data_IF_701948895786
#
_entry.id   IF_701948895786
#
_cell.length_a   1.000
_cell.length_b   1.000
_cell.length_c   1.000
_cell.angle_alpha   90.00
_cell.angle_beta   90.00
_cell.angle_gamma   90.00
#
_symmetry.space_group_name_H-M   'P 1'
#
loop_
_entity.id
_entity.type
_entity.pdbx_description
1 polymer ?
#
# COMPACT_ATOMS: atom_id res chain seq x y z
N UNK A 1 -74.24 6.44 -40.66
CA UNK A 1 -73.04 5.32 -40.41
C UNK A 1 -71.41 5.42 -40.22
N UNK A 2 -71.10 6.45 -40.78
CA UNK A 2 -69.46 6.60 -41.06
C UNK A 2 -68.71 7.39 -39.64
N UNK A 3 -69.41 8.18 -39.05
CA UNK A 3 -68.82 9.03 -37.59
C UNK A 3 -68.48 7.98 -36.96
N UNK A 4 -69.29 6.52 -36.04
CA UNK A 4 -68.78 5.93 -35.27
C UNK A 4 -67.30 4.93 -36.25
N UNK A 5 -67.21 4.91 -37.84
CA UNK A 5 -65.65 4.55 -38.50
C UNK A 5 -64.51 5.73 -38.12
N UNK A 6 -64.76 6.72 -37.91
CA UNK A 6 -63.79 8.08 -37.69
C UNK A 6 -63.39 8.10 -36.21
N UNK A 7 -64.39 8.24 -35.44
CA UNK A 7 -63.89 7.97 -33.89
C UNK A 7 -63.23 6.68 -33.60
N UNK A 8 -63.45 5.70 -33.67
CA UNK A 8 -62.64 4.16 -33.98
C UNK A 8 -61.19 4.22 -34.31
N UNK A 9 -61.30 5.02 -35.72
CA UNK A 9 -59.90 5.39 -36.19
C UNK A 9 -58.80 6.07 -35.24
N UNK A 10 -59.66 7.29 -34.93
CA UNK A 10 -59.07 8.02 -34.34
C UNK A 10 -58.36 7.85 -33.16
N UNK A 11 -59.57 6.72 -32.41
CA UNK A 11 -59.00 6.30 -31.30
C UNK A 11 -57.95 5.08 -31.34
N UNK A 12 -57.66 4.44 -32.33
CA UNK A 12 -56.89 3.29 -32.80
C UNK A 12 -55.26 3.86 -32.60
N UNK A 13 -55.35 5.18 -33.80
CA UNK A 13 -53.93 6.27 -33.84
C UNK A 13 -54.04 6.84 -32.88
N UNK A 14 -53.99 7.22 -31.76
CA UNK A 14 -53.96 7.90 -30.75
C UNK A 14 -53.69 6.47 -29.67
N UNK A 15 -54.11 5.46 -29.85
CA UNK A 15 -53.40 4.51 -28.61
C UNK A 15 -51.84 4.13 -29.03
N UNK A 16 -51.89 3.95 -30.35
CA UNK A 16 -51.07 3.37 -30.87
C UNK A 16 -49.48 4.57 -30.70
N UNK A 17 -50.07 5.80 -31.07
CA UNK A 17 -49.40 6.91 -30.62
C UNK A 17 -48.89 6.89 -29.36
N UNK A 18 -50.02 6.94 -28.16
CA UNK A 18 -49.81 7.01 -26.58
C UNK A 18 -48.05 5.99 -26.07
N UNK A 19 -48.69 4.35 -27.17
CA UNK A 19 -48.19 3.36 -26.33
C UNK A 19 -46.45 3.72 -27.01
N UNK A 20 -46.60 4.19 -28.44
CA UNK A 20 -44.83 4.71 -29.16
C UNK A 20 -44.25 5.30 -27.99
N UNK A 21 -44.69 6.70 -28.10
CA UNK A 21 -44.00 7.53 -26.71
C UNK A 21 -43.94 6.90 -25.88
N UNK A 22 -44.49 6.24 -24.88
CA UNK A 22 -44.18 5.71 -24.05
C UNK A 22 -43.10 4.54 -23.74
N UNK A 23 -43.00 4.11 -24.99
CA UNK A 23 -42.04 2.76 -25.18
C UNK A 23 -40.55 3.73 -25.51
N UNK A 24 -41.37 4.49 -26.07
CA UNK A 24 -39.34 5.14 -26.54
C UNK A 24 -39.13 6.22 -25.38
N UNK A 25 -39.68 7.12 -24.80
CA UNK A 25 -39.53 7.41 -23.49
C UNK A 25 -39.03 6.51 -22.71
N UNK A 26 -39.28 5.31 -21.93
CA UNK A 26 -38.79 4.41 -21.34
C UNK A 26 -37.70 3.67 -22.03
N UNK A 27 -37.37 3.41 -23.07
CA UNK A 27 -36.41 3.02 -23.59
C UNK A 27 -35.23 3.95 -23.16
N UNK A 28 -35.36 5.32 -23.57
CA UNK A 28 -34.35 6.56 -23.15
C UNK A 28 -34.04 6.69 -22.03
N UNK A 29 -35.34 6.53 -20.82
CA UNK A 29 -34.99 6.87 -19.63
C UNK A 29 -33.86 5.77 -19.16
N UNK A 30 -34.28 4.24 -19.54
CA UNK A 30 -33.38 2.59 -19.19
C UNK A 30 -32.18 2.87 -19.95
N UNK A 31 -31.54 4.11 -21.05
CA UNK A 31 -30.13 3.89 -21.44
C UNK A 31 -29.45 4.98 -20.85
N UNK A 32 -30.67 6.59 -20.26
CA UNK A 32 -29.62 7.04 -19.27
C UNK A 32 -29.13 6.58 -17.84
N UNK A 33 -29.86 5.96 -17.47
CA UNK A 33 -29.88 5.23 -16.30
C UNK A 33 -28.87 4.32 -16.16
N UNK A 34 -28.63 3.34 -17.51
CA UNK A 34 -27.37 2.26 -17.94
C UNK A 34 -25.97 3.64 -18.31
N UNK A 35 -26.14 4.44 -18.80
CA UNK A 35 -25.08 5.20 -19.02
C UNK A 35 -24.57 6.15 -17.83
N UNK A 36 -25.80 6.64 -16.63
CA UNK A 36 -24.96 6.83 -15.72
C UNK A 36 -24.68 6.11 -14.82
N UNK A 37 -25.20 4.68 -14.38
CA UNK A 37 -24.26 3.48 -13.88
C UNK A 37 -22.50 3.49 -14.11
N UNK A 38 -22.90 3.04 -15.98
CA UNK A 38 -21.63 3.23 -16.23
C UNK A 38 -20.32 4.30 -15.99
N UNK A 39 -20.60 5.65 -16.08
CA UNK A 39 -20.33 6.50 -16.04
C UNK A 39 -19.47 6.55 -14.43
N UNK A 40 -20.36 6.36 -13.58
CA UNK A 40 -20.25 6.38 -11.98
C UNK A 40 -19.11 5.25 -11.84
N UNK A 41 -19.42 4.20 -12.10
CA UNK A 41 -18.63 2.81 -11.96
C UNK A 41 -17.25 3.07 -12.86
N UNK A 42 -17.57 3.65 -14.06
CA UNK A 42 -15.92 3.81 -14.45
C UNK A 42 -15.52 5.30 -13.84
N UNK A 43 -15.87 6.13 -13.63
CA UNK A 43 -15.12 7.14 -12.58
C UNK A 43 -14.69 6.44 -11.25
N UNK A 44 -15.43 5.73 -10.72
CA UNK A 44 -14.79 5.28 -9.02
C UNK A 44 -13.40 4.23 -9.96
N UNK A 45 -13.41 3.09 -10.65
CA UNK A 45 -12.33 2.93 -11.60
C UNK A 45 -11.14 3.40 -11.29
N UNK A 46 -11.21 4.27 -12.27
CA UNK A 46 -10.22 5.56 -12.86
C UNK A 46 -9.76 6.49 -11.60
N UNK A 47 -10.62 6.72 -10.78
CA UNK A 47 -10.17 6.97 -9.67
C UNK A 47 -9.16 6.34 -8.42
N UNK A 48 -9.73 4.97 -8.11
CA UNK A 48 -8.87 3.88 -7.73
C UNK A 48 -7.67 3.52 -8.39
N UNK A 49 -7.87 3.24 -9.78
CA UNK A 49 -6.28 3.29 -10.50
C UNK A 49 -5.53 4.24 -10.05
N UNK A 50 -5.94 5.37 -10.22
CA UNK A 50 -4.81 6.67 -10.40
C UNK A 50 -4.42 6.65 -8.75
N UNK A 51 -4.87 6.15 -7.93
CA UNK A 51 -4.93 6.26 -6.13
C UNK A 51 -3.77 5.24 -5.82
N UNK A 52 -4.06 3.80 -6.79
CA UNK A 52 -2.79 2.87 -6.69
C UNK A 52 -1.81 3.26 -7.38
N UNK A 53 -1.90 3.94 -8.82
CA UNK A 53 -0.76 4.59 -9.14
C UNK A 53 0.40 4.91 -8.50
N UNK A 54 -0.25 6.64 -7.99
CA UNK A 54 0.56 6.81 -6.34
C UNK A 54 1.07 5.91 -5.76
N UNK A 55 -0.11 5.43 -4.78
CA UNK A 55 0.30 4.59 -3.82
C UNK A 55 2.14 3.83 -4.63
N UNK A 56 1.96 3.11 -5.26
CA UNK A 56 3.16 2.12 -5.86
C UNK A 56 4.02 3.13 -6.13
N UNK A 57 4.39 4.51 -6.65
CA UNK A 57 5.68 4.89 -6.51
C UNK A 57 5.81 5.81 -5.59
N UNK A 58 5.17 6.16 -4.27
CA UNK A 58 5.11 6.72 -3.03
C UNK A 58 6.14 5.32 -2.37
N UNK A 59 5.41 4.41 -2.58
CA UNK A 59 6.18 3.22 -1.80
C UNK A 59 7.65 2.77 -2.54
N UNK A 60 7.98 2.73 -3.93
CA UNK A 60 8.67 2.70 -4.07
C UNK A 60 10.34 3.94 -4.30
N UNK A 61 9.59 4.78 -4.37
CA UNK A 61 10.24 6.33 -3.82
C UNK A 61 11.37 5.68 -1.99
N UNK A 62 10.06 5.95 -1.40
CA UNK A 62 10.04 5.61 0.29
C UNK A 62 11.16 4.39 0.89
N UNK A 63 10.84 3.41 -0.21
CA UNK A 63 11.40 2.37 0.07
C UNK A 63 13.46 2.11 -0.07
N UNK A 64 13.26 3.19 -1.42
CA UNK A 64 14.63 3.28 -1.58
C UNK A 64 15.16 4.04 -0.16
N UNK A 65 14.60 5.14 0.06
CA UNK A 65 15.48 5.94 1.57
C UNK A 65 15.24 5.26 2.59
N UNK A 66 14.33 4.94 3.16
CA UNK A 66 14.34 3.51 4.08
C UNK A 66 15.38 2.35 4.10
N UNK A 67 15.84 1.78 2.58
CA UNK A 67 16.45 1.03 2.39
C UNK A 67 17.98 1.44 2.47
N UNK A 68 18.13 2.50 2.14
CA UNK A 68 19.91 3.36 1.79
C UNK A 68 19.61 3.79 3.51
N UNK A 69 19.42 4.22 4.56
CA UNK A 69 18.51 4.29 5.62
C UNK A 69 19.21 3.25 6.73
N UNK A 70 18.94 1.93 6.42
CA UNK A 70 19.21 0.90 6.97
C UNK A 70 20.32 0.58 6.30
N UNK A 71 21.08 0.75 5.60
CA UNK A 71 22.54 0.29 5.00
C UNK A 71 23.15 1.17 5.31
N UNK A 72 23.16 2.16 5.93
CA UNK A 72 24.19 3.29 6.59
C UNK A 72 23.84 3.10 7.84
N UNK A 73 22.78 2.51 8.72
CA UNK A 73 22.77 2.27 10.05
C UNK A 73 23.70 0.71 10.29
N UNK A 74 23.65 -0.37 9.48
CA UNK A 74 23.74 -1.77 9.46
C UNK A 74 24.85 -1.63 8.37
N UNK A 75 26.37 -0.81 7.96
CA UNK A 75 27.04 -1.06 7.24
C UNK A 75 27.91 -1.86 7.64
N UNK A 76 27.67 -3.31 6.80
CA UNK A 76 28.60 -4.49 7.01
C UNK A 76 29.59 -4.02 6.16
N UNK A 77 29.75 -3.43 4.97
CA UNK A 77 31.26 -3.02 4.19
C UNK A 77 32.03 -2.38 4.79
N UNK A 78 31.78 -1.13 5.55
CA UNK A 78 33.15 -0.82 6.60
C UNK A 78 33.38 -2.06 7.21
N UNK A 79 32.72 -3.08 7.94
CA UNK A 79 33.19 -4.25 8.88
C UNK A 79 34.11 -5.30 7.75
N UNK A 80 33.85 -5.13 6.34
CA UNK A 80 34.67 -5.73 5.11
C UNK A 80 35.83 -5.24 4.91
N UNK A 81 35.97 -3.99 4.61
CA UNK A 81 37.06 -2.82 4.78
C UNK A 81 37.94 -3.59 5.72
N UNK A 82 37.21 -2.85 7.25
CA UNK A 82 38.41 -3.12 7.88
C UNK A 82 39.10 -4.78 8.28
N UNK A 83 38.38 -6.02 7.90
CA UNK A 83 38.81 -7.17 7.47
C UNK A 83 39.55 -7.39 6.74
N UNK A 84 39.73 -6.48 5.43
CA UNK A 84 40.71 -7.20 4.96
C UNK A 84 42.02 -6.08 4.96
N UNK A 85 41.91 -5.50 6.00
CA UNK A 85 43.33 -4.89 6.50
C UNK A 85 44.28 -5.26 7.38
N UNK A 86 43.97 -6.66 7.37
CA UNK A 86 44.35 -7.45 9.40
C UNK A 86 44.22 -6.81 9.93
N UNK A 87 42.87 -6.76 10.81
CA UNK A 87 43.39 -5.95 11.99
C UNK A 87 43.65 -7.47 13.11
N UNK A 88 44.09 -7.21 14.18
CA UNK A 88 44.61 -7.74 15.08
C UNK A 88 43.18 -8.71 16.39
N UNK A 89 42.03 -8.20 15.74
CA UNK A 89 40.50 -8.40 16.71
C UNK A 89 39.95 -9.21 15.52
N UNK A 90 40.41 -9.60 14.65
CA UNK A 90 39.77 -10.56 13.45
C UNK A 90 38.63 -10.98 13.91
N UNK A 91 38.16 -11.87 15.14
CA UNK A 91 37.49 -12.51 15.18
C UNK A 91 36.11 -12.34 15.66
N UNK A 92 36.05 -10.86 16.56
CA UNK A 92 35.43 -9.91 17.31
C UNK A 92 34.50 -9.31 16.13
N UNK A 93 35.45 -8.72 14.72
CA UNK A 93 34.68 -8.42 13.22
C UNK A 93 34.07 -8.97 12.84
N UNK A 94 33.95 -10.48 12.98
CA UNK A 94 33.37 -11.63 12.08
C UNK A 94 32.00 -11.70 13.04
N UNK A 95 32.42 -11.90 14.23
CA UNK A 95 31.01 -12.19 15.53
C UNK A 95 30.16 -10.62 14.77
N UNK A 96 30.61 -9.74 15.14
CA UNK A 96 29.82 -8.35 14.85
C UNK A 96 29.02 -8.23 13.57
N UNK A 97 29.91 -8.56 12.27
CA UNK A 97 29.17 -8.81 11.29
C UNK A 97 28.05 -9.46 10.80
N UNK A 98 28.31 -11.12 11.80
CA UNK A 98 26.89 -12.24 11.37
C UNK A 98 25.66 -11.46 12.03
N UNK A 99 25.94 -10.55 13.52
CA UNK A 99 24.85 -10.07 14.52
C UNK A 99 23.93 -9.05 13.04
N UNK A 100 25.02 -8.49 12.58
CA UNK A 100 24.90 -6.86 11.59
C UNK A 100 24.10 -7.66 10.29
N UNK A 101 24.53 -8.60 9.50
CA UNK A 101 23.83 -9.41 8.46
C UNK A 101 22.29 -9.68 8.98
N UNK A 102 22.23 -10.51 9.80
CA UNK A 102 20.89 -10.95 10.29
C UNK A 102 19.74 -9.87 10.79
N UNK A 103 20.60 -9.13 11.33
CA UNK A 103 19.99 -7.80 11.94
C UNK A 103 19.26 -6.66 10.12
N UNK A 104 20.30 -6.73 9.58
CA UNK A 104 20.04 -5.90 8.05
C UNK A 104 18.69 -6.78 7.41
N UNK A 105 19.07 -8.22 7.33
CA UNK A 105 17.89 -8.77 6.69
C UNK A 105 16.55 -8.79 7.39
N UNK A 106 16.04 -8.87 8.43
CA UNK A 106 15.15 -8.94 9.39
C UNK A 106 14.42 -7.36 9.05
N UNK A 107 15.17 -6.32 9.63
CA UNK A 107 14.50 -4.75 9.22
C UNK A 107 14.51 -4.65 8.12
N UNK A 108 14.78 -5.22 6.98
CA UNK A 108 14.37 -4.08 5.64
C UNK A 108 13.28 -5.54 5.42
N UNK A 109 13.10 -6.85 5.66
CA UNK A 109 11.89 -7.60 5.76
C UNK A 109 10.80 -6.52 6.25
N UNK A 110 11.01 -6.45 7.30
CA UNK A 110 9.70 -5.52 8.66
C UNK A 110 9.67 -4.11 8.46
N UNK A 111 10.71 -3.46 7.79
CA UNK A 111 10.34 -2.06 7.37
C UNK A 111 9.65 -1.32 6.55
N UNK A 112 10.32 -2.43 5.00
CA UNK A 112 9.02 -2.74 3.69
C UNK A 112 8.12 -3.01 3.83
N UNK A 113 7.89 -3.69 4.95
CA UNK A 113 6.23 -4.57 4.92
C UNK A 113 5.26 -3.26 5.58
N UNK A 114 5.97 -3.23 6.61
CA UNK A 114 5.63 -1.73 7.52
C UNK A 114 4.73 -0.21 6.50
N UNK A 115 5.87 -0.10 5.62
CA UNK A 115 6.02 1.06 4.95
C UNK A 115 5.03 1.09 3.85
N UNK A 116 5.05 -0.34 3.07
CA UNK A 116 4.03 -0.96 2.66
C UNK A 116 2.53 -0.76 2.52
N UNK A 117 2.16 -1.67 4.00
CA UNK A 117 0.79 -1.38 4.48
C UNK A 117 0.46 -0.20 5.28
N UNK A 118 1.43 0.61 5.78
CA UNK A 118 1.19 1.97 6.00
C UNK A 118 0.77 2.70 4.97
N UNK A 119 1.44 2.87 3.70
CA UNK A 119 1.27 3.64 2.41
C UNK A 119 -0.19 3.00 1.78
N UNK A 120 -0.52 2.30 1.59
CA UNK A 120 -1.78 1.63 1.15
C UNK A 120 -3.17 1.87 2.13
N UNK A 121 -2.85 1.94 3.45
CA UNK A 121 -3.69 2.55 4.51
C UNK A 121 -4.35 3.89 4.02
N UNK A 122 -2.98 4.69 4.31
CA UNK A 122 -2.73 6.17 4.03
C UNK A 122 -3.43 6.52 3.01
N UNK A 123 -3.05 6.30 1.63
CA UNK A 123 -3.34 6.58 0.34
C UNK A 123 -4.58 6.07 0.04
N UNK A 124 -5.38 5.14 0.15
CA UNK A 124 -6.60 4.46 0.18
C UNK A 124 -7.58 5.21 0.82
N UNK A 125 -7.22 5.62 1.80
CA UNK A 125 -8.29 6.43 3.55
C UNK A 125 -8.44 7.93 2.80
N UNK A 126 -7.57 8.48 2.23
CA UNK A 126 -7.23 9.81 1.57
C UNK A 126 -8.08 9.92 -0.10
N UNK A 127 -7.78 8.95 -0.55
CA UNK A 127 -8.25 8.32 -1.98
C UNK A 127 -9.84 8.32 -1.74
N UNK A 128 -10.09 7.68 -0.73
CA UNK A 128 -11.73 7.54 -0.54
C UNK A 128 -12.24 9.27 -0.32
N UNK A 129 -11.79 9.84 0.82
CA UNK A 129 -12.53 11.65 1.06
C UNK A 129 -12.53 12.10 -0.54
N UNK A 130 -10.94 12.26 -1.13
CA UNK A 130 -11.06 12.67 -2.20
C UNK A 130 -12.19 12.41 -3.42
N UNK A 131 -12.20 11.24 -3.49
CA UNK A 131 -13.14 10.71 -4.56
C UNK A 131 -14.85 11.04 -3.77
N UNK A 132 -15.31 11.15 -2.78
CA UNK A 132 -16.37 11.38 -2.51
C UNK A 132 -16.61 13.22 -2.63
N UNK A 133 -15.39 13.82 -2.21
CA UNK A 133 -15.45 15.53 -2.32
C UNK A 133 -15.39 15.40 -3.91
N UNK A 134 -15.24 14.82 -5.22
CA UNK A 134 -15.18 15.26 -6.31
C UNK A 134 -16.79 14.60 -6.78
N UNK A 135 -17.55 13.95 -6.29
CA UNK A 135 -18.85 13.16 -6.63
C UNK A 135 -19.84 14.50 -5.79
N UNK A 136 -19.50 14.77 -4.54
CA UNK A 136 -20.18 15.69 -4.05
C UNK A 136 -20.34 17.13 -4.07
N UNK A 137 -21.45 18.32 -4.48
CA UNK A 137 -21.13 19.34 -4.17
C UNK A 137 -21.10 20.32 -2.54
N UNK A 138 -20.86 19.17 -1.72
CA UNK A 138 -21.10 19.60 -0.53
C UNK A 138 -20.11 20.85 0.47
N UNK A 139 -18.78 20.50 -0.74
CA UNK A 139 -17.71 21.13 -0.40
C UNK A 139 -16.65 20.06 0.25
N UNK A 140 -15.65 20.55 0.58
CA UNK A 140 -14.34 19.91 0.68
C UNK A 140 -14.70 19.57 2.33
N UNK A 141 -14.57 18.19 2.60
CA UNK A 141 -14.82 17.66 4.07
C UNK A 141 -13.48 17.60 4.41
N UNK A 142 -11.94 17.37 3.43
CA UNK A 142 -10.97 17.22 4.00
C UNK A 142 -10.02 18.08 3.21
N UNK A 143 -9.38 19.10 3.88
CA UNK A 143 -8.72 20.81 3.80
C UNK A 143 -7.61 20.16 3.18
N UNK A 144 -6.42 20.72 2.62
CA UNK A 144 -5.19 20.70 2.15
C UNK A 144 -4.26 20.52 3.30
N UNK A 145 -4.40 21.62 3.99
CA UNK A 145 -3.56 21.16 5.88
C UNK A 145 -3.38 20.03 6.45
N UNK A 146 -4.69 19.45 6.31
CA UNK A 146 -5.49 17.97 6.94
C UNK A 146 -4.62 17.02 6.19
N UNK A 147 -4.69 17.21 4.86
CA UNK A 147 -3.99 15.91 4.12
C UNK A 147 -3.02 16.24 3.88
N UNK A 148 -2.00 17.19 3.91
CA UNK A 148 -0.74 17.09 3.87
C UNK A 148 -0.12 16.76 5.55
N UNK A 149 -0.78 17.15 6.89
CA UNK A 149 -0.57 16.28 8.10
C UNK A 149 -0.75 15.15 7.94
N UNK A 150 -1.62 14.51 7.57
CA UNK A 150 -1.88 13.03 7.63
C UNK A 150 -0.86 12.55 6.62
N UNK A 151 -0.47 12.55 5.47
CA UNK A 151 0.71 12.19 4.74
C UNK A 151 1.65 12.32 5.63
N UNK A 152 2.20 13.42 6.24
CA UNK A 152 3.09 13.46 7.06
C UNK A 152 3.18 12.53 8.11
N UNK A 153 2.31 11.95 8.86
CA UNK A 153 2.69 10.61 9.65
C UNK A 153 3.79 9.62 9.38
N UNK A 154 3.94 9.07 7.81
CA UNK A 154 4.52 8.19 7.53
C UNK A 154 6.16 8.80 7.53
N UNK A 155 6.37 10.08 7.66
CA UNK A 155 7.86 10.54 7.81
C UNK A 155 8.56 10.57 9.12
N UNK A 156 7.87 10.01 10.13
CA UNK A 156 8.65 9.52 11.28
C UNK A 156 9.08 7.82 11.17
N UNK A 157 7.75 7.21 10.73
CA UNK A 157 8.62 6.00 10.09
C UNK A 157 9.68 5.84 9.19
N UNK A 158 9.79 6.93 8.17
CA UNK A 158 10.97 7.12 7.31
C UNK A 158 12.19 7.56 8.08
N UNK A 159 12.02 8.27 9.49
CA UNK A 159 12.97 8.70 9.56
C UNK A 159 13.41 7.92 10.54
N UNK A 160 13.52 8.80 11.99
CA UNK A 160 14.06 8.00 12.97
C UNK A 160 13.33 6.71 13.41
N UNK A 161 12.09 6.52 13.34
CA UNK A 161 11.53 4.92 13.41
C UNK A 161 12.08 3.81 12.68
N UNK A 162 13.43 4.24 11.62
CA UNK A 162 13.90 3.08 11.29
C UNK A 162 15.05 2.49 12.10
N UNK A 163 16.02 3.71 12.96
CA UNK A 163 16.82 3.35 14.00
C UNK A 163 16.15 2.87 15.05
N UNK A 164 14.71 3.05 15.54
CA UNK A 164 14.35 2.44 16.71
C UNK A 164 14.04 0.88 16.51
N UNK A 165 13.56 0.45 14.80
CA UNK A 165 13.26 -0.44 14.49
C UNK A 165 14.40 -1.61 14.94
N UNK A 166 15.65 -0.89 13.89
CA UNK A 166 16.99 -1.49 14.18
C UNK A 166 17.24 -2.04 15.89
N UNK A 167 17.49 -1.13 16.62
CA UNK A 167 17.57 -1.66 17.77
C UNK A 167 16.81 -2.18 18.44
N UNK A 168 15.63 -2.85 18.00
CA UNK A 168 14.80 -3.40 18.42
C UNK A 168 14.98 -4.90 17.44
N UNK A 169 15.38 -4.88 16.77
CA UNK A 169 15.12 -6.27 16.25
C UNK A 169 17.05 -6.64 16.38
N UNK A 170 17.87 -6.04 16.37
CA UNK A 170 18.83 -6.01 16.85
C UNK A 170 19.33 -6.59 18.28
N UNK A 171 18.41 -6.19 19.61
CA UNK A 171 18.20 -7.03 20.62
C UNK A 171 17.94 -8.64 20.63
N UNK A 172 16.81 -8.52 19.79
CA UNK A 172 16.31 -10.21 19.54
C UNK A 172 16.94 -11.10 18.65
N UNK A 173 17.77 -10.35 17.51
CA UNK A 173 19.08 -10.75 16.72
C UNK A 173 19.99 -11.48 17.63
N UNK A 174 20.53 -10.84 18.70
CA UNK A 174 21.49 -11.00 19.50
C UNK A 174 21.68 -12.10 20.36
N UNK A 175 20.26 -12.41 20.95
CA UNK A 175 19.30 -13.24 21.94
C UNK A 175 19.83 -14.51 21.23
N UNK A 176 19.20 -14.82 19.63
CA UNK A 176 19.53 -15.90 18.54
C UNK A 176 20.62 -16.26 18.32
N UNK A 177 21.15 -15.41 17.57
CA UNK A 177 22.21 -15.16 16.69
C UNK A 177 24.16 -15.46 17.59
N UNK A 178 24.10 -14.44 18.44
CA UNK A 178 25.21 -14.86 19.36
C UNK A 178 25.95 -16.15 19.62
N UNK A 179 24.67 -17.07 20.43
CA UNK A 179 25.36 -18.23 20.67
C UNK A 179 25.85 -19.20 19.48
N UNK A 180 25.65 -18.51 18.41
CA UNK A 180 25.52 -19.32 16.54
C UNK A 180 27.46 -19.40 16.57
N UNK A 181 28.42 -20.73 16.95
CA UNK A 181 29.87 -20.42 16.22
C UNK A 181 29.93 -20.26 14.78
N UNK A 182 30.42 -19.40 14.34
CA UNK A 182 30.87 -19.06 12.80
C UNK A 182 31.97 -20.13 12.34
N UNK A 183 31.84 -21.24 13.09
CA UNK A 183 32.14 -22.52 12.25
C UNK A 183 31.47 -23.30 12.47
N UNK A 184 30.19 -23.19 12.90
CA UNK A 184 29.06 -24.06 12.24
C UNK A 184 28.77 -23.98 11.17
N UNK A 185 28.62 -25.39 10.80
CA UNK A 185 27.88 -25.88 9.47
C UNK A 185 26.27 -25.49 9.87
N UNK A 186 25.49 -24.77 8.93
CA UNK A 186 24.06 -24.19 9.28
C UNK A 186 23.30 -25.09 8.09
N UNK A 187 22.00 -25.88 8.07
CA UNK A 187 21.32 -26.34 7.11
C UNK A 187 20.50 -25.17 6.94
N UNK A 188 19.62 -25.40 5.91
CA UNK A 188 18.62 -24.60 5.57
C UNK A 188 17.05 -24.33 6.79
N UNK A 189 16.94 -25.93 6.97
CA UNK A 189 16.07 -25.89 7.98
C UNK A 189 16.58 -25.20 9.32
N UNK A 190 17.55 -25.01 9.79
CA UNK A 190 18.26 -24.24 11.35
C UNK A 190 18.44 -22.86 10.94
N UNK A 191 18.65 -22.32 9.46
CA UNK A 191 18.53 -21.07 9.03
C UNK A 191 17.02 -20.66 9.58
N UNK A 192 16.04 -21.45 8.83
CA UNK A 192 14.51 -21.27 9.38
C UNK A 192 14.21 -20.81 10.95
N UNK A 193 14.64 -21.92 11.47
CA UNK A 193 14.41 -22.19 12.52
C UNK A 193 15.32 -20.63 13.36
N UNK A 194 16.17 -20.56 13.08
CA UNK A 194 16.77 -19.04 13.61
C UNK A 194 16.04 -18.12 12.92
N UNK A 195 15.05 -17.24 11.98
CA UNK A 195 14.29 -16.43 12.04
C UNK A 195 13.02 -16.78 12.49
N UNK A 196 12.65 -18.00 12.97
CA UNK A 196 11.64 -18.26 13.58
C UNK A 196 11.24 -17.91 14.72
N UNK A 197 12.60 -18.60 15.44
CA UNK A 197 13.09 -17.53 16.83
C UNK A 197 13.31 -16.15 17.36
N UNK A 198 13.71 -15.41 16.34
CA UNK A 198 13.96 -14.27 15.76
C UNK A 198 12.51 -13.35 15.97
N UNK A 199 11.40 -13.68 15.31
CA UNK A 199 9.79 -13.19 14.77
C UNK A 199 9.26 -13.71 16.40
N UNK A 200 9.47 -15.04 16.99
CA UNK A 200 8.88 -15.34 18.27
C UNK A 200 9.05 -14.54 19.39
N UNK A 201 10.57 -13.98 19.16
CA UNK A 201 11.10 -13.21 20.41
C UNK A 201 10.62 -10.99 19.90
N UNK A 202 9.97 -11.00 18.75
CA UNK A 202 9.83 -9.88 18.24
C UNK A 202 8.20 -9.64 18.46
N UNK A 203 7.14 -10.98 18.34
CA UNK A 203 5.90 -10.87 18.72
C UNK A 203 5.64 -11.20 20.20
N UNK A 204 6.62 -11.47 21.36
CA UNK A 204 6.22 -11.47 22.49
C UNK A 204 6.48 -10.64 23.43
#
# INVERSE_FOLDING_TARGET
RHRRKFIVTGAVVGSIYLLMSYAQKRLREWQEREAKKFFEMTRKKQHFESTERTCNQTILSLSKIVSESILSVLNTEEIVQKLQDNPDMKLALWEQMKIMIFTRICVLVYALTILNVTLRVQLNIIGGYLYRDSVHEDGPMIDGDLQAKYLSLCHHFVGPGVEDLVKQIEKAVKRVVEPISLKKKITLQEVEQVFWSIQTILCT
#
